data_IF_445104594908
#
_entry.id   IF_445104594908
#
_cell.length_a   1.000
_cell.length_b   1.000
_cell.length_c   1.000
_cell.angle_alpha   90.00
_cell.angle_beta   90.00
_cell.angle_gamma   90.00
#
_symmetry.space_group_name_H-M   'P 1'
#
loop_
_entity.id
_entity.type
_entity.pdbx_description
1 polymer ?
#
# COMPACT_ATOMS: atom_id res chain seq x y z
N UNK A 1 -19.86 -2.00 -2.16
CA UNK A 1 -18.79 -1.01 -1.68
C UNK A 1 -17.87 -1.56 -0.44
N UNK A 2 -18.15 -2.49 -0.14
CA UNK A 2 -17.00 -3.52 0.80
C UNK A 2 -15.83 -3.66 -0.19
N UNK A 3 -15.76 -3.64 -1.68
CA UNK A 3 -14.20 -4.34 -2.50
C UNK A 3 -12.97 -3.38 -2.55
N UNK A 4 -13.22 -1.69 -2.64
CA UNK A 4 -12.43 -1.65 -3.09
C UNK A 4 -11.54 -0.97 -1.80
N UNK A 5 -11.41 -1.46 -0.82
CA UNK A 5 -10.40 -1.00 0.54
C UNK A 5 -9.64 -2.21 0.64
N UNK A 6 -11.06 -3.68 0.67
CA UNK A 6 -10.07 -5.14 -0.01
C UNK A 6 -9.25 -5.54 -0.78
N UNK A 7 -9.21 -4.74 -1.67
CA UNK A 7 -8.04 -4.25 -2.84
C UNK A 7 -6.78 -3.44 -2.62
N UNK A 8 -7.12 -2.10 -1.96
CA UNK A 8 -5.66 -1.36 -1.44
C UNK A 8 -5.26 -2.03 -0.48
N UNK A 9 -5.67 -2.79 0.41
CA UNK A 9 -4.93 -3.26 1.54
C UNK A 9 -4.34 -4.76 1.31
N UNK A 10 -5.02 -5.10 0.05
CA UNK A 10 -4.83 -6.63 -0.20
C UNK A 10 -2.74 -6.72 -0.79
N UNK A 11 -2.14 -7.42 -0.17
CA UNK A 11 -0.93 -8.06 -0.60
C UNK A 11 -1.31 -9.40 -2.23
N UNK A 12 -1.02 -8.28 -3.38
CA UNK A 12 -0.89 -9.39 -4.66
C UNK A 12 -0.21 -10.33 -4.84
N UNK A 13 0.19 -11.54 -5.76
CA UNK A 13 0.80 -12.46 -6.25
C UNK A 13 0.74 -12.55 -7.33
N UNK A 14 1.37 -12.07 -7.89
CA UNK A 14 1.27 -12.66 -9.80
C UNK A 14 2.69 -12.90 -10.09
N UNK A 15 2.64 -14.38 -11.06
CA UNK A 15 3.51 -14.74 -11.97
C UNK A 15 3.69 -15.16 -13.27
N UNK A 16 4.48 -15.12 -13.87
CA UNK A 16 4.24 -15.63 -15.48
C UNK A 16 5.49 -16.14 -15.68
N UNK A 17 5.34 -17.06 -16.83
CA UNK A 17 7.07 -18.00 -17.11
C UNK A 17 7.45 -17.55 -18.00
N UNK A 18 8.74 -17.96 -18.63
CA UNK A 18 9.17 -17.32 -19.49
C UNK A 18 8.78 -17.39 -21.22
N UNK A 19 8.36 -16.24 -21.83
CA UNK A 19 7.63 -16.09 -22.97
C UNK A 19 6.09 -15.69 -22.66
N UNK A 20 6.15 -15.91 -21.23
CA UNK A 20 4.49 -15.14 -21.35
C UNK A 20 4.67 -13.60 -20.94
N UNK A 21 3.36 -12.88 -20.89
CA UNK A 21 3.55 -11.64 -20.37
C UNK A 21 2.72 -11.62 -19.12
N UNK A 22 3.72 -10.82 -18.03
CA UNK A 22 2.91 -10.55 -16.74
C UNK A 22 1.66 -9.51 -17.07
N UNK A 23 1.34 -8.99 -16.55
CA UNK A 23 0.24 -8.01 -16.22
C UNK A 23 -0.21 -7.49 -14.83
N UNK A 24 0.07 -6.58 -14.17
CA UNK A 24 0.27 -6.06 -12.94
C UNK A 24 -1.15 -4.79 -13.12
N UNK A 25 -2.19 -5.26 -12.78
CA UNK A 25 -3.30 -3.88 -12.24
C UNK A 25 -3.67 -3.60 -11.09
N UNK A 26 -3.57 -2.67 -10.73
CA UNK A 26 -4.26 -1.66 -9.68
C UNK A 26 -5.52 -0.92 -10.16
N UNK A 27 -6.65 -1.04 -8.96
CA UNK A 27 -7.88 -0.17 -9.53
C UNK A 27 -7.79 1.72 -9.33
N UNK A 28 -8.58 1.95 -10.08
CA UNK A 28 -8.61 3.65 -10.08
C UNK A 28 -7.95 4.45 -8.96
N UNK A 29 -6.83 5.23 -9.24
CA UNK A 29 -6.65 6.08 -8.50
C UNK A 29 -5.45 5.64 -7.37
N UNK A 30 -5.10 4.31 -7.55
CA UNK A 30 -3.97 3.40 -6.91
C UNK A 30 -2.87 3.47 -8.15
N UNK A 31 -1.91 2.95 -7.62
CA UNK A 31 -0.46 2.92 -7.99
C UNK A 31 -0.05 1.71 -7.48
N UNK A 32 1.13 0.83 -8.56
CA UNK A 32 1.69 0.04 -8.13
C UNK A 32 2.73 0.23 -6.96
N UNK A 33 3.18 -0.67 -5.89
CA UNK A 33 3.86 -0.38 -5.05
C UNK A 33 4.48 -1.98 -4.68
N UNK A 34 5.60 -2.26 -5.93
CA UNK A 34 6.79 -3.16 -6.03
C UNK A 34 7.28 -3.57 -4.28
N UNK A 35 6.53 -4.78 -3.22
CA UNK A 35 7.54 -5.20 -2.62
C UNK A 35 8.58 -6.21 -2.56
N UNK A 36 8.56 -7.03 -3.30
CA UNK A 36 9.96 -8.20 -3.74
C UNK A 36 9.36 -8.47 -4.99
N UNK A 37 10.45 -9.12 -5.78
CA UNK A 37 10.46 -9.67 -7.06
C UNK A 37 11.63 -10.68 -7.22
N UNK A 38 11.24 -12.03 -7.32
CA UNK A 38 12.07 -13.01 -7.88
C UNK A 38 11.78 -13.73 -9.34
N UNK A 39 12.97 -13.79 -10.15
CA UNK A 39 12.90 -14.25 -11.58
C UNK A 39 13.83 -15.56 -11.28
N UNK A 40 13.73 -16.13 -11.89
CA UNK A 40 15.06 -17.71 -11.79
C UNK A 40 13.70 -18.94 -11.64
N UNK A 41 14.49 -20.02 -11.07
CA UNK A 41 13.51 -21.63 -11.48
C UNK A 41 14.32 -21.86 -9.35
N UNK A 42 13.38 -22.26 -8.54
CA UNK A 42 13.57 -23.05 -6.88
C UNK A 42 12.32 -24.17 -7.39
N UNK A 43 11.38 -24.38 -8.05
CA UNK A 43 10.15 -25.42 -8.30
C UNK A 43 11.06 -26.26 -9.57
N UNK A 44 10.53 -27.83 -9.88
CA UNK A 44 10.82 -28.63 -10.84
C UNK A 44 9.77 -28.31 -11.88
N UNK A 45 10.51 -27.79 -13.29
CA UNK A 45 8.78 -27.65 -14.13
C UNK A 45 7.48 -28.36 -14.37
N UNK A 46 7.65 -29.36 -13.52
CA UNK A 46 6.36 -30.22 -13.21
C UNK A 46 5.35 -29.72 -12.40
N UNK A 47 5.99 -28.68 -11.37
CA UNK A 47 4.99 -27.93 -10.74
C UNK A 47 5.12 -26.55 -11.01
N UNK A 48 5.91 -25.94 -11.78
CA UNK A 48 5.44 -24.17 -12.17
C UNK A 48 6.27 -24.51 -12.97
N UNK A 49 5.49 -23.66 -14.36
CA UNK A 49 5.78 -23.47 -15.71
C UNK A 49 6.64 -25.01 -16.51
N UNK A 50 5.29 -25.82 -16.52
CA UNK A 50 5.87 -26.77 -17.26
C UNK A 50 6.45 -26.31 -18.71
N UNK A 51 7.23 -27.06 -19.23
CA UNK A 51 7.53 -26.93 -20.87
C UNK A 51 6.96 -27.28 -21.30
N UNK A 52 6.84 -27.11 -22.76
CA UNK A 52 5.87 -26.80 -23.86
C UNK A 52 7.09 -28.19 -24.81
N UNK A 53 7.92 -28.86 -24.23
CA UNK A 53 8.82 -29.45 -25.03
C UNK A 53 8.43 -31.20 -24.19
N UNK A 54 8.36 -32.02 -25.05
CA UNK A 54 8.08 -33.20 -23.96
C UNK A 54 9.98 -33.64 -23.55
N UNK A 55 10.23 -33.50 -22.27
CA UNK A 55 11.67 -33.57 -21.90
C UNK A 55 11.68 -35.03 -21.46
N UNK A 56 12.69 -35.93 -22.10
CA UNK A 56 13.26 -36.91 -21.80
C UNK A 56 13.48 -36.80 -20.13
N UNK A 57 12.99 -38.03 -18.88
CA UNK A 57 13.46 -38.30 -17.80
C UNK A 57 14.94 -37.49 -17.39
N UNK A 58 15.69 -37.27 -18.32
CA UNK A 58 17.47 -37.11 -18.06
C UNK A 58 16.97 -35.75 -17.96
N UNK A 59 16.88 -35.01 -18.63
CA UNK A 59 16.04 -33.57 -18.56
C UNK A 59 15.48 -32.79 -17.59
N UNK A 60 14.76 -33.55 -16.75
CA UNK A 60 13.96 -32.94 -15.35
C UNK A 60 14.95 -33.10 -14.18
N UNK A 61 15.85 -34.00 -14.60
CA UNK A 61 17.15 -33.82 -13.49
C UNK A 61 18.57 -33.05 -13.36
N UNK A 62 18.73 -32.61 -14.61
CA UNK A 62 19.50 -31.06 -14.77
C UNK A 62 19.01 -29.86 -14.43
N UNK A 63 17.93 -29.74 -14.37
CA UNK A 63 17.13 -28.75 -13.79
C UNK A 63 17.91 -27.53 -12.82
N UNK A 64 18.25 -26.91 -12.57
CA UNK A 64 18.88 -26.19 -11.82
C UNK A 64 17.98 -25.04 -10.86
N UNK A 65 17.47 -25.54 -10.46
CA UNK A 65 16.75 -25.36 -8.63
C UNK A 65 17.11 -24.06 -7.92
N UNK A 66 18.39 -23.82 -7.76
CA UNK A 66 19.38 -22.81 -7.24
C UNK A 66 19.10 -21.79 -8.06
N UNK A 67 18.33 -21.57 -9.11
CA UNK A 67 19.03 -20.09 -10.44
C UNK A 67 17.77 -19.15 -9.68
N UNK A 68 18.45 -17.66 -9.32
CA UNK A 68 18.35 -16.89 -9.18
C UNK A 68 18.75 -15.28 -9.41
N UNK A 69 17.79 -14.62 -9.92
CA UNK A 69 18.78 -13.07 -10.61
C UNK A 69 18.48 -11.85 -9.31
N UNK A 70 19.56 -11.41 -9.25
CA UNK A 70 19.23 -10.37 -8.47
C UNK A 70 19.17 -9.60 -8.98
N UNK A 71 18.42 -8.87 -10.03
CA UNK A 71 18.20 -7.64 -10.88
C UNK A 71 17.17 -7.62 -10.71
N UNK A 72 16.10 -8.59 -10.35
CA UNK A 72 14.77 -9.14 -10.39
C UNK A 72 13.85 -7.77 -9.88
N UNK A 73 14.53 -7.75 -8.69
CA UNK A 73 13.61 -6.46 -8.14
C UNK A 73 13.39 -4.87 -8.69
N UNK A 74 14.97 -4.66 -9.12
CA UNK A 74 15.48 -3.15 -9.49
C UNK A 74 14.21 -3.28 -10.50
N UNK A 75 14.44 -4.63 -12.17
CA UNK A 75 13.68 -4.17 -13.02
C UNK A 75 12.45 -4.05 -12.80
N UNK A 76 11.95 -4.93 -11.56
CA UNK A 76 10.16 -4.38 -11.46
C UNK A 76 9.94 -3.14 -10.80
N UNK A 77 10.77 -2.54 -10.26
CA UNK A 77 10.66 -0.88 -10.00
C UNK A 77 10.81 -0.05 -10.95
N UNK A 78 11.33 -0.32 -12.11
CA UNK A 78 11.60 0.49 -13.18
C UNK A 78 10.53 0.30 -14.08
N UNK A 79 9.85 -0.69 -14.42
CA UNK A 79 8.89 -0.73 -15.08
C UNK A 79 7.77 -1.05 -14.71
N UNK A 80 7.38 -0.62 -13.30
CA UNK A 80 5.69 -1.36 -13.01
C UNK A 80 5.83 -0.39 -11.85
N UNK A 81 6.77 0.60 -11.26
CA UNK A 81 6.61 1.16 -9.97
C UNK A 81 6.03 2.42 -10.54
N UNK A 82 4.87 2.76 -9.24
CA UNK A 82 3.83 3.86 -9.60
C UNK A 82 2.82 4.11 -10.78
N UNK A 83 3.13 3.11 -11.46
CA UNK A 83 2.08 2.79 -12.60
C UNK A 83 0.66 2.10 -11.90
N UNK A 84 -0.30 2.72 -13.22
CA UNK A 84 -1.94 1.70 -12.51
C UNK A 84 -1.47 0.76 -13.37
N UNK A 85 -0.94 -0.01 -14.55
CA UNK A 85 -0.80 -0.74 -15.19
C UNK A 85 0.21 -1.07 -15.64
N UNK A 86 0.60 -2.30 -15.80
CA UNK A 86 2.21 -2.67 -16.05
C UNK A 86 1.67 -4.04 -17.10
N UNK A 87 2.55 -4.07 -17.99
CA UNK A 87 2.07 -6.19 -18.71
C UNK A 87 3.64 -5.48 -19.57
N UNK A 88 4.29 -6.82 -19.68
CA UNK A 88 5.45 -7.06 -20.74
C UNK A 88 5.89 -8.11 -20.72
N UNK A 89 6.25 -8.58 -21.33
CA UNK A 89 6.64 -10.05 -22.66
C UNK A 89 8.08 -10.50 -21.34
N UNK A 90 8.14 -11.69 -20.50
CA UNK A 90 8.90 -12.19 -19.56
C UNK A 90 10.04 -12.70 -19.75
N UNK A 91 11.75 -12.22 -20.24
CA UNK A 91 12.52 -13.07 -20.87
C UNK A 91 13.67 -13.10 -20.16
N UNK A 92 14.73 -13.71 -19.94
CA UNK A 92 16.12 -13.51 -19.28
C UNK A 92 16.99 -12.12 -19.92
N UNK A 93 16.70 -11.84 -20.94
CA UNK A 93 17.19 -10.57 -21.46
C UNK A 93 16.78 -9.49 -20.63
N UNK A 94 15.69 -9.47 -20.13
CA UNK A 94 14.88 -8.17 -19.14
C UNK A 94 15.44 -8.19 -17.85
N UNK A 95 16.46 -9.20 -17.60
CA UNK A 95 16.51 -9.53 -15.77
C UNK A 95 18.09 -9.51 -16.31
N UNK A 96 18.69 -9.42 -17.59
CA UNK A 96 20.19 -9.32 -17.32
C UNK A 96 21.22 -10.79 -17.34
N UNK A 97 22.16 -10.86 -17.24
CA UNK A 97 22.83 -12.37 -17.16
C UNK A 97 22.06 -13.45 -16.58
N UNK A 98 22.00 -14.17 -17.67
CA UNK A 98 21.32 -15.45 -17.47
C UNK A 98 21.97 -16.12 -16.10
N UNK A 99 21.52 -16.65 -15.31
CA UNK A 99 22.18 -17.33 -14.11
C UNK A 99 22.31 -18.91 -14.78
N UNK A 100 21.38 -19.04 -14.81
CA UNK A 100 20.81 -20.65 -15.28
C UNK A 100 20.52 -20.68 -16.88
N UNK A 101 21.60 -20.96 -18.53
CA UNK A 101 20.65 -21.00 -19.27
C UNK A 101 20.44 -22.26 -19.51
N UNK A 102 19.30 -22.33 -20.22
CA UNK A 102 18.75 -23.76 -20.89
C UNK A 102 17.81 -24.11 -19.95
N UNK A 103 17.57 -23.90 -18.52
CA UNK A 103 16.59 -23.59 -17.73
C UNK A 103 15.37 -23.17 -17.91
N UNK A 104 14.36 -22.96 -18.20
CA UNK A 104 13.02 -22.09 -18.35
C UNK A 104 12.46 -21.69 -17.03
N UNK A 105 12.80 -20.41 -16.71
CA UNK A 105 12.54 -19.61 -15.25
C UNK A 105 11.05 -18.68 -15.23
N UNK A 106 10.17 -18.58 -14.28
CA UNK A 106 9.43 -17.77 -14.13
C UNK A 106 9.67 -16.44 -12.72
N UNK A 107 8.84 -15.61 -13.08
CA UNK A 107 8.88 -14.37 -12.35
C UNK A 107 7.77 -14.43 -11.66
N UNK A 108 8.13 -14.40 -10.13
CA UNK A 108 6.84 -14.23 -9.25
C UNK A 108 7.13 -12.56 -8.58
N UNK A 109 6.08 -12.14 -8.77
CA UNK A 109 6.11 -10.75 -8.31
C UNK A 109 4.92 -10.30 -6.78
N UNK A 110 5.60 -9.55 -5.94
CA UNK A 110 5.01 -9.35 -4.76
C UNK A 110 4.85 -7.99 -4.62
N UNK A 111 3.48 -7.65 -4.64
CA UNK A 111 2.74 -6.24 -5.09
C UNK A 111 1.65 -5.89 -4.18
N UNK A 112 1.73 -4.45 -3.99
CA UNK A 112 0.32 -3.66 -3.29
C UNK A 112 0.05 -2.36 -4.26
N UNK A 113 -1.18 -1.98 -3.91
CA UNK A 113 -1.85 -0.83 -4.71
C UNK A 113 -1.77 0.07 -3.76
N UNK A 114 -1.07 1.05 -3.76
CA UNK A 114 -1.24 2.23 -3.06
C UNK A 114 -1.92 3.94 -3.51
N UNK A 115 -2.87 4.19 -2.86
CA UNK A 115 -3.28 5.81 -3.37
C UNK A 115 -2.64 6.54 -3.93
N UNK A 116 -2.82 7.13 -4.85
CA UNK A 116 -1.79 8.54 -5.61
C UNK A 116 -2.29 9.51 -4.69
N UNK A 117 -2.57 9.79 -3.68
CA UNK A 117 -2.72 10.96 -3.46
C UNK A 117 -3.53 10.69 -1.92
N UNK A 118 -2.88 11.16 -0.89
CA UNK A 118 -3.21 11.38 0.34
C UNK A 118 -4.10 12.35 0.75
N UNK A 119 -4.88 13.11 1.13
CA UNK A 119 -5.28 14.56 1.77
C UNK A 119 -5.50 14.13 3.70
N UNK A 120 -4.77 15.37 3.85
CA UNK A 120 -4.95 15.77 5.29
C UNK A 120 -5.49 16.89 5.33
N UNK A 121 -6.41 16.86 6.72
CA UNK A 121 -7.48 17.60 6.97
C UNK A 121 -7.20 17.36 8.79
N UNK A 122 -7.38 18.90 9.12
CA UNK A 122 -7.14 19.15 11.11
C UNK A 122 -8.33 20.02 11.08
N UNK A 123 -9.07 19.58 12.40
CA UNK A 123 -10.25 19.89 13.21
C UNK A 123 -9.79 20.33 14.91
N UNK A 124 -9.92 21.70 15.04
CA UNK A 124 -9.46 22.39 16.02
C UNK A 124 -10.26 21.65 17.43
N UNK A 125 -10.05 22.02 18.55
CA UNK A 125 -10.68 20.91 19.65
C UNK A 125 -12.24 22.04 19.45
N UNK A 126 -13.28 21.45 19.37
CA UNK A 126 -14.78 21.84 19.66
C UNK A 126 -14.95 22.21 17.79
N UNK A 127 -14.41 22.14 16.81
CA UNK A 127 -14.85 22.22 15.52
C UNK A 127 -15.62 20.69 15.02
N UNK A 128 -16.31 21.39 13.82
CA UNK A 128 -16.71 20.35 13.12
C UNK A 128 -15.83 20.02 12.09
N UNK A 129 -15.31 18.80 11.91
CA UNK A 129 -14.29 18.19 10.83
C UNK A 129 -15.77 17.62 9.79
N UNK A 130 -15.06 18.02 8.28
CA UNK A 130 -15.72 17.51 7.31
C UNK A 130 -14.98 16.89 6.16
N UNK A 131 -15.35 15.45 6.15
CA UNK A 131 -14.40 14.70 4.82
C UNK A 131 -15.86 14.32 3.89
N UNK A 132 -15.30 14.66 2.76
CA UNK A 132 -16.02 14.43 1.52
C UNK A 132 -15.32 13.91 -0.12
N UNK A 133 -15.78 13.01 -0.64
CA UNK A 133 -15.39 12.50 -1.38
C UNK A 133 -16.11 12.77 -3.06
N UNK A 134 -15.72 12.78 -4.17
CA UNK A 134 -16.51 13.10 -5.34
C UNK A 134 -17.53 11.92 -5.54
N UNK A 135 -18.67 12.59 -7.04
CA UNK A 135 -19.55 11.25 -6.97
C UNK A 135 -18.43 9.90 -7.62
N UNK A 136 -19.03 8.80 -6.83
CA UNK A 136 -18.82 6.89 -6.94
C UNK A 136 -17.36 7.37 -6.58
N UNK A 137 -16.90 7.93 -5.25
CA UNK A 137 -16.15 7.87 -4.44
C UNK A 137 -15.83 7.67 -2.71
N UNK A 138 -15.15 6.61 -2.28
CA UNK A 138 -15.67 6.78 -0.68
C UNK A 138 -14.47 7.09 0.20
N UNK A 139 -14.20 7.77 1.32
CA UNK A 139 -14.05 7.79 2.50
C UNK A 139 -12.86 6.46 2.67
N UNK A 140 -11.49 6.22 2.68
CA UNK A 140 -10.58 5.37 3.69
C UNK A 140 -9.72 6.04 4.38
N UNK A 141 -9.96 5.97 5.38
CA UNK A 141 -9.21 6.41 6.63
C UNK A 141 -7.95 5.72 6.97
N UNK A 142 -6.43 6.50 6.75
CA UNK A 142 -5.31 5.92 7.03
C UNK A 142 -4.85 6.13 8.21
N UNK A 143 -4.87 7.30 9.07
CA UNK A 143 -4.58 7.85 10.32
C UNK A 143 -5.70 8.93 10.92
N UNK A 144 -5.89 8.76 11.91
CA UNK A 144 -6.48 9.94 12.54
C UNK A 144 -6.22 9.95 14.12
N UNK A 145 -5.29 11.17 14.59
CA UNK A 145 -5.01 11.41 15.43
C UNK A 145 -5.62 12.64 16.17
N UNK A 146 -6.52 12.69 17.07
CA UNK A 146 -6.80 13.32 18.49
C UNK A 146 -6.15 13.80 19.86
N UNK A 147 -5.41 15.04 19.87
CA UNK A 147 -5.01 15.41 20.83
C UNK A 147 -3.79 16.67 20.21
N UNK A 148 -2.46 17.01 21.18
CA UNK A 148 -1.39 17.94 20.50
C UNK A 148 -0.25 16.73 20.13
N UNK A 149 0.18 17.06 19.09
CA UNK A 149 1.92 16.82 18.57
C UNK A 149 2.75 17.85 18.69
N UNK A 150 3.96 17.84 18.49
CA UNK A 150 5.10 18.89 18.69
C UNK A 150 4.89 19.23 17.53
N UNK A 151 4.76 19.19 16.33
CA UNK A 151 4.16 19.94 15.15
C UNK A 151 3.05 21.29 15.26
N UNK A 152 3.60 21.85 15.20
CA UNK A 152 1.97 23.08 15.39
C UNK A 152 1.50 23.06 14.46
N UNK A 153 0.36 22.75 14.12
CA UNK A 153 -0.58 22.89 13.12
C UNK A 153 -1.10 24.36 12.81
N UNK A 154 -0.80 24.87 12.06
CA UNK A 154 -0.84 26.14 11.31
C UNK A 154 -2.50 26.55 11.27
N UNK A 155 -3.38 25.53 11.34
CA UNK A 155 -4.72 25.80 11.68
C UNK A 155 -5.29 25.73 12.98
N UNK A 156 -4.40 25.39 14.38
CA UNK A 156 -5.10 25.40 15.55
C UNK A 156 -3.28 25.46 16.23
N UNK A 157 -3.61 26.68 16.02
CA UNK A 157 -1.95 27.30 16.80
C UNK A 157 -1.87 27.20 18.54
N UNK A 158 -0.61 27.14 18.46
CA UNK A 158 -0.56 26.57 20.67
C UNK A 158 -0.74 28.17 21.15
N UNK A 159 -1.90 28.40 21.68
CA UNK A 159 -2.10 29.89 22.58
C UNK A 159 -1.12 30.16 24.14
N UNK A 160 -0.81 28.82 24.14
CA UNK A 160 0.12 28.81 25.60
C UNK A 160 1.51 29.06 25.86
N UNK A 161 1.72 30.28 25.92
CA UNK A 161 2.85 30.99 25.76
C UNK A 161 3.47 30.81 26.94
N UNK A 162 4.83 29.75 27.23
CA UNK A 162 5.36 29.59 28.18
C UNK A 162 5.21 27.97 29.05
N UNK A 163 4.54 27.25 28.60
CA UNK A 163 3.92 25.94 28.66
C UNK A 163 5.02 25.03 27.69
N UNK A 164 5.86 23.61 28.84
CA UNK A 164 6.64 22.91 27.96
C UNK A 164 5.89 22.12 26.94
N UNK A 165 5.83 21.49 25.63
CA UNK A 165 5.55 21.08 24.85
C UNK A 165 5.45 19.70 25.26
N UNK A 166 4.09 19.57 25.34
CA UNK A 166 3.45 18.33 25.82
C UNK A 166 2.64 17.27 24.72
N UNK A 167 3.09 16.22 24.54
CA UNK A 167 2.34 15.19 23.26
C UNK A 167 1.56 14.61 23.95
N UNK A 168 0.22 14.51 23.35
CA UNK A 168 -0.90 13.46 23.92
C UNK A 168 -1.47 13.33 22.86
N UNK A 169 -2.09 12.11 23.06
CA UNK A 169 -3.01 11.28 22.10
C UNK A 169 -3.86 10.16 21.88
N UNK A 170 -5.23 10.58 21.51
CA UNK A 170 -6.39 9.28 22.03
C UNK A 170 -5.81 7.93 21.37
N UNK A 171 -5.82 7.14 21.81
CA UNK A 171 -5.84 5.84 21.28
C UNK A 171 -6.46 4.93 21.08
N UNK A 172 -8.11 6.02 20.84
CA UNK A 172 -8.92 4.89 20.06
C UNK A 172 -9.75 6.00 19.26
N UNK A 173 -9.37 7.13 18.84
CA UNK A 173 -9.05 7.78 17.39
C UNK A 173 -9.50 7.34 16.47
N UNK A 174 -7.95 6.89 15.69
CA UNK A 174 -8.21 6.16 14.83
C UNK A 174 -9.25 4.80 14.63
N UNK A 175 -9.58 3.90 15.59
CA UNK A 175 -10.65 3.37 15.23
C UNK A 175 -12.29 4.10 15.08
N UNK A 176 -12.17 4.86 15.94
CA UNK A 176 -13.45 5.98 15.71
C UNK A 176 -13.43 6.26 14.71
N UNK A 177 -12.93 6.96 14.35
CA UNK A 177 -12.63 7.54 12.54
C UNK A 177 -13.15 6.13 11.59
N UNK A 178 -12.62 5.36 11.98
CA UNK A 178 -12.59 4.31 10.66
C UNK A 178 -14.33 3.88 10.87
N UNK A 179 -15.05 3.42 12.42
CA UNK A 179 -16.44 2.95 12.62
C UNK A 179 -17.23 4.41 11.61
N UNK A 180 -16.77 5.24 12.60
CA UNK A 180 -17.63 6.37 11.63
C UNK A 180 -17.52 6.64 10.09
N UNK A 181 -17.01 7.35 9.63
CA UNK A 181 -16.06 7.55 8.28
C UNK A 181 -16.28 6.66 7.39
N UNK A 182 -15.17 5.43 7.60
CA UNK A 182 -14.90 4.56 6.27
C UNK A 182 -16.03 3.79 5.16
N UNK A 183 -15.63 4.02 4.08
CA UNK A 183 -16.58 3.48 3.43
C UNK A 183 -18.00 4.29 3.13
N UNK A 184 -18.11 5.78 3.61
CA UNK A 184 -19.20 6.86 3.70
C UNK A 184 -18.55 7.64 2.45
N UNK A 185 -19.16 8.11 1.76
CA UNK A 185 -19.20 9.22 0.82
C UNK A 185 -18.52 10.61 1.42
N UNK A 186 -19.37 10.82 2.44
CA UNK A 186 -19.63 11.69 3.60
C UNK A 186 -19.47 11.66 4.58
N UNK A 187 -18.72 12.09 5.46
CA UNK A 187 -18.58 11.92 6.94
C UNK A 187 -18.20 13.57 7.55
N UNK A 188 -19.18 13.81 9.10
CA UNK A 188 -18.97 14.87 9.85
C UNK A 188 -18.66 14.23 10.94
N UNK A 189 -17.97 15.21 11.87
CA UNK A 189 -17.36 14.54 13.33
C UNK A 189 -17.60 15.57 13.93
N UNK A 190 -17.71 16.09 15.43
CA UNK A 190 -16.72 17.00 16.20
C UNK A 190 -15.52 16.55 16.40
N UNK A 191 -14.67 17.30 16.50
CA UNK A 191 -13.19 17.24 17.21
C UNK A 191 -13.23 17.41 19.11
N UNK A 192 -14.13 16.36 19.65
CA UNK A 192 -14.21 16.98 21.07
C UNK A 192 -13.98 15.87 21.68
N UNK A 193 -13.87 15.96 23.28
CA UNK A 193 -13.07 15.09 24.03
C UNK A 193 -14.89 13.96 24.45
N UNK A 194 -15.72 14.58 24.09
CA UNK A 194 -16.85 13.56 23.96
C UNK A 194 -16.94 12.26 23.21
N UNK A 195 -16.04 13.04 22.12
CA UNK A 195 -16.37 11.80 21.07
C UNK A 195 -14.97 10.89 21.11
N UNK A 196 -13.77 11.47 21.23
CA UNK A 196 -12.69 10.61 21.44
C UNK A 196 -11.60 10.61 22.59
N UNK A 197 -12.32 10.79 23.84
CA UNK A 197 -12.28 10.85 25.02
C UNK A 197 -11.22 12.68 25.11
N UNK A 198 -10.26 12.29 26.44
CA UNK A 198 -9.49 13.82 26.71
C UNK A 198 -8.58 13.16 26.89
N UNK A 199 -6.90 12.52 25.99
CA UNK A 199 -5.80 12.48 26.26
C UNK A 199 -5.19 13.37 26.66
N UNK A 200 -5.38 14.52 27.16
CA UNK A 200 -4.13 15.66 27.82
C UNK A 200 -4.41 16.34 29.07
N UNK A 201 -3.61 16.71 29.25
CA UNK A 201 -3.70 17.44 30.94
C UNK A 201 -4.93 18.49 30.33
N UNK A 202 -5.66 18.64 31.79
CA UNK A 202 -6.47 20.18 31.50
C UNK A 202 -6.03 20.92 31.52
N UNK A 203 -6.57 21.73 29.93
CA UNK A 203 -5.88 23.49 29.72
C UNK A 203 -5.00 23.23 28.63
N UNK A 204 -5.01 21.74 27.77
CA UNK A 204 -3.96 21.92 26.19
C UNK A 204 -5.49 21.81 25.42
N UNK A 205 -5.29 22.81 24.53
CA UNK A 205 -6.17 22.52 23.23
C UNK A 205 -5.94 21.46 22.45
N UNK A 206 -6.69 20.85 22.20
CA UNK A 206 -6.60 19.58 21.09
C UNK A 206 -6.79 20.02 19.65
N UNK A 207 -6.64 18.64 18.65
CA UNK A 207 -6.91 19.05 17.54
C UNK A 207 -6.88 17.46 16.78
N UNK A 208 -8.06 17.23 16.02
CA UNK A 208 -8.21 16.06 15.60
C UNK A 208 -7.74 16.25 13.82
N UNK A 209 -6.57 15.24 13.52
CA UNK A 209 -5.78 15.26 12.36
C UNK A 209 -6.34 13.90 11.43
N UNK A 210 -6.64 14.25 10.43
CA UNK A 210 -7.04 12.63 9.70
C UNK A 210 -6.17 12.95 8.42
N UNK A 211 -5.85 11.30 8.09
CA UNK A 211 -4.74 11.06 7.02
C UNK A 211 -5.80 10.22 6.31
N UNK A 212 -6.68 10.66 5.04
CA UNK A 212 -7.45 10.15 4.35
C UNK A 212 -7.17 10.28 3.03
N UNK A 213 -8.06 9.10 1.88
CA UNK A 213 -8.19 9.04 0.91
C UNK A 213 -9.59 9.03 0.47
N UNK A 214 -9.61 9.39 -1.30
CA UNK A 214 -10.78 9.36 -1.63
C UNK A 214 -9.96 8.38 -3.12
#
# INVERSE_FOLDING_TARGET
VAGYISQVLKNYTDHACDGEYVSLRCPHRTTISIQSSFYGRIVPSHQLCPSRYPHSYATLIKEDVACSVGTSLQKMLDECQDRRSCQFLVNSRLFGADPCPGTGKYLIVWYKCRPNEYKSKVACEDDKLRLSCKKSMVIAIYSAIFGRTQGDSLECPYQNLGMPMIECQSATALQLMIKRCHGKRSCSIYASTYEFGDPCYPGIRKHLNVIYTC
#
